data_IF_529037227699
#
_entry.id   IF_529037227699
#
_cell.length_a   1.000
_cell.length_b   1.000
_cell.length_c   1.000
_cell.angle_alpha   90.00
_cell.angle_beta   90.00
_cell.angle_gamma   90.00
#
_symmetry.space_group_name_H-M   'P 1'
#
loop_
_entity.id
_entity.type
_entity.pdbx_description
1 polymer ?
#
# COMPACT_ATOMS: atom_id res chain seq x y z
N UNK A 1 3.05 0.05 -19.18
CA UNK A 1 1.30 0.38 -18.64
C UNK A 1 1.64 0.17 -16.96
N UNK A 2 0.60 0.76 -16.67
CA UNK A 2 0.86 0.59 -15.56
C UNK A 2 -0.45 -0.34 -15.13
N UNK A 3 0.04 -1.21 -13.79
CA UNK A 3 -0.65 -2.57 -13.45
C UNK A 3 -2.15 -1.77 -12.67
N UNK A 4 -3.04 -2.52 -13.11
CA UNK A 4 -4.81 -1.98 -12.26
C UNK A 4 -4.59 -2.79 -10.85
N UNK A 5 -3.63 -3.41 -10.60
CA UNK A 5 -3.32 -3.98 -8.97
C UNK A 5 -1.95 -3.83 -8.70
N UNK A 6 -2.46 -3.21 -7.61
CA UNK A 6 -1.00 -2.33 -6.63
C UNK A 6 -1.12 -2.68 -5.63
N UNK A 7 0.29 -3.57 -4.72
CA UNK A 7 0.26 -3.97 -4.08
C UNK A 7 0.60 -3.07 -3.05
N UNK A 8 0.58 -3.52 -2.15
CA UNK A 8 1.35 -2.70 -0.66
C UNK A 8 0.85 -3.39 0.57
N UNK A 9 0.90 -2.58 2.01
CA UNK A 9 0.58 -3.26 2.96
C UNK A 9 0.06 -1.63 3.84
N UNK A 10 -0.34 -1.99 5.23
CA UNK A 10 -1.01 -1.00 6.39
C UNK A 10 0.02 -0.24 6.94
N UNK A 11 0.79 0.61 6.22
CA UNK A 11 1.67 1.36 7.10
C UNK A 11 3.16 0.65 6.39
N UNK A 12 4.32 1.69 6.92
CA UNK A 12 5.78 0.70 6.29
C UNK A 12 6.44 1.03 7.61
N UNK A 13 5.82 1.04 8.96
CA UNK A 13 6.83 0.93 10.05
C UNK A 13 6.41 -0.30 11.14
N UNK A 14 6.38 -1.31 10.68
CA UNK A 14 5.76 -2.30 11.49
C UNK A 14 6.76 -3.09 11.61
N UNK A 15 7.03 -3.04 13.49
CA UNK A 15 8.39 -3.66 14.48
C UNK A 15 8.92 -4.72 13.94
N UNK A 16 7.78 -6.04 13.04
CA UNK A 16 8.45 -7.22 12.98
C UNK A 16 9.45 -7.09 11.70
N UNK A 17 9.65 -5.93 10.84
CA UNK A 17 9.79 -5.48 9.76
C UNK A 17 11.45 -5.39 9.05
N UNK A 18 11.67 -4.67 10.93
CA UNK A 18 12.74 -4.60 11.52
C UNK A 18 13.68 -5.94 11.44
N UNK A 19 15.37 -5.43 10.90
CA UNK A 19 16.10 -7.07 10.38
C UNK A 19 15.47 -8.25 9.51
N UNK A 20 14.44 -7.62 8.81
CA UNK A 20 13.44 -8.89 8.23
C UNK A 20 13.44 -7.96 6.35
N UNK A 21 12.66 -6.99 7.02
CA UNK A 21 12.78 -6.08 5.41
C UNK A 21 13.46 -5.41 5.44
N UNK A 22 13.32 -4.87 6.48
CA UNK A 22 14.38 -3.44 6.16
C UNK A 22 15.45 -3.40 6.88
N UNK A 23 17.09 -3.36 6.59
CA UNK A 23 18.37 -3.77 6.89
C UNK A 23 18.25 -3.43 7.84
N UNK A 24 18.94 -4.09 9.17
CA UNK A 24 18.85 -4.16 10.38
C UNK A 24 19.68 -2.77 11.12
N UNK A 25 20.43 -1.92 9.84
CA UNK A 25 21.25 -0.85 10.15
C UNK A 25 20.63 0.60 9.83
N UNK A 26 19.46 0.43 9.16
CA UNK A 26 18.73 1.60 8.17
C UNK A 26 17.85 2.51 9.31
N UNK A 27 18.50 3.84 8.94
CA UNK A 27 17.45 4.80 9.78
C UNK A 27 16.35 4.73 9.13
N UNK A 28 15.84 4.66 10.34
CA UNK A 28 14.22 4.98 10.29
C UNK A 28 13.23 5.78 9.43
N UNK A 29 14.22 7.48 9.42
CA UNK A 29 14.08 8.30 8.20
C UNK A 29 13.83 7.82 6.91
N UNK A 30 14.57 6.31 6.65
CA UNK A 30 14.63 5.98 4.81
C UNK A 30 13.75 4.73 4.98
N UNK A 31 12.89 4.65 5.95
CA UNK A 31 11.67 3.49 5.59
C UNK A 31 11.30 3.49 4.11
N UNK A 32 10.47 4.34 4.50
CA UNK A 32 9.39 4.58 3.62
C UNK A 32 9.86 4.85 1.81
N UNK A 33 11.35 5.50 1.62
CA UNK A 33 12.04 5.54 0.36
C UNK A 33 12.37 3.86 0.51
N UNK A 34 12.96 3.37 1.15
CA UNK A 34 12.72 1.71 0.41
C UNK A 34 11.81 0.87 0.64
N UNK A 35 10.63 1.21 1.22
CA UNK A 35 9.09 0.74 0.94
C UNK A 35 9.17 0.72 0.00
N UNK A 36 9.33 1.95 -0.51
CA UNK A 36 8.42 2.32 -2.44
C UNK A 36 9.37 1.72 -3.52
N UNK A 37 10.56 1.09 -2.93
CA UNK A 37 11.18 0.53 -3.81
C UNK A 37 10.76 -1.21 -4.04
N UNK A 38 9.91 -1.69 -3.01
CA UNK A 38 9.21 -2.86 -2.82
C UNK A 38 7.69 -3.02 -3.41
N UNK A 39 6.89 -1.65 -2.94
CA UNK A 39 5.36 -1.53 -3.39
C UNK A 39 4.92 -0.30 -3.70
N UNK A 40 3.91 -0.63 -4.31
CA UNK A 40 3.77 0.27 -5.35
C UNK A 40 2.07 1.39 -4.65
N UNK A 41 2.12 1.06 -3.15
CA UNK A 41 1.48 1.62 -2.31
C UNK A 41 1.29 1.89 -0.99
N UNK A 42 0.46 2.21 0.12
CA UNK A 42 0.41 2.14 1.45
C UNK A 42 -0.88 2.62 1.57
N UNK A 43 -1.57 1.96 2.98
CA UNK A 43 -2.64 2.43 3.05
C UNK A 43 -2.31 2.73 4.76
N UNK A 44 -3.03 4.31 5.01
CA UNK A 44 -2.18 4.82 6.23
C UNK A 44 -3.72 4.69 6.50
N UNK A 45 -3.90 4.46 8.52
CA UNK A 45 -5.10 4.80 8.99
C UNK A 45 -4.91 6.17 8.83
N UNK A 46 -6.47 6.59 9.48
CA UNK A 46 -7.07 7.79 9.54
C UNK A 46 -6.09 8.34 10.74
N UNK A 47 -5.97 7.63 11.53
CA UNK A 47 -4.65 8.50 12.97
C UNK A 47 -3.55 8.55 12.30
N UNK A 48 -2.99 8.04 11.71
CA UNK A 48 -1.77 8.02 11.45
C UNK A 48 -1.18 9.51 10.24
N UNK A 49 -2.47 9.35 9.34
CA UNK A 49 -2.47 10.56 8.37
C UNK A 49 -2.66 11.86 8.86
N UNK A 50 -3.38 11.72 9.76
CA UNK A 50 -4.25 13.01 9.95
C UNK A 50 -3.37 13.51 11.36
N UNK A 51 -2.74 13.10 12.31
CA UNK A 51 -1.48 13.33 13.29
C UNK A 51 -0.20 13.87 12.63
N UNK A 52 0.35 13.38 11.60
CA UNK A 52 1.03 13.77 10.87
C UNK A 52 1.00 15.47 10.23
N UNK A 53 2.19 16.26 10.56
CA UNK A 53 2.07 17.27 10.26
C UNK A 53 2.47 17.79 8.73
N UNK A 54 1.76 18.87 8.26
CA UNK A 54 2.18 19.38 6.63
C UNK A 54 3.96 19.14 6.47
N UNK A 55 5.11 19.13 7.34
CA UNK A 55 6.03 19.12 7.01
C UNK A 55 6.51 17.12 6.56
N UNK A 56 6.20 16.54 7.46
CA UNK A 56 5.68 15.17 7.28
C UNK A 56 5.37 14.88 6.09
N UNK A 57 4.08 15.56 5.83
CA UNK A 57 3.34 14.75 4.44
C UNK A 57 4.15 15.39 3.09
N UNK A 58 4.94 16.64 3.45
CA UNK A 58 5.78 16.84 2.27
C UNK A 58 6.98 15.87 2.07
N UNK A 59 7.29 15.32 3.20
CA UNK A 59 8.58 14.23 3.63
C UNK A 59 8.31 13.05 2.69
N UNK A 60 6.98 12.78 2.90
CA UNK A 60 6.33 11.23 2.31
C UNK A 60 5.98 11.45 0.54
N UNK A 61 5.77 12.39 0.54
CA UNK A 61 5.96 12.86 -1.24
C UNK A 61 7.09 12.79 -1.72
N UNK A 62 8.24 13.52 -1.22
CA UNK A 62 9.49 13.75 -1.48
C UNK A 62 10.35 12.11 -1.25
N UNK A 63 10.09 11.71 -0.63
CA UNK A 63 10.58 10.24 0.17
C UNK A 63 9.99 8.58 -1.42
N UNK A 64 8.91 9.34 -1.67
CA UNK A 64 8.42 8.06 -3.00
C UNK A 64 8.61 8.61 -4.43
N UNK A 65 7.78 7.99 -5.38
CA UNK A 65 8.29 8.49 -6.65
C UNK A 65 6.72 8.71 -7.37
N UNK A 66 6.88 9.44 -8.04
CA UNK A 66 5.62 10.23 -8.47
C UNK A 66 4.31 9.22 -8.65
N UNK A 67 4.89 7.70 -9.09
CA UNK A 67 3.77 6.80 -9.33
C UNK A 67 3.13 6.07 -8.15
N UNK A 68 3.87 6.19 -6.95
CA UNK A 68 3.41 5.51 -5.17
C UNK A 68 1.93 6.69 -5.27
N UNK A 69 1.01 5.41 -4.45
CA UNK A 69 -0.34 5.87 -4.03
C UNK A 69 -0.66 6.44 -2.36
N UNK A 70 -1.10 7.20 -2.07
CA UNK A 70 -1.40 6.88 -0.97
C UNK A 70 -2.82 6.86 -0.23
N UNK A 71 -2.87 5.75 -0.07
CA UNK A 71 -4.62 5.41 0.44
C UNK A 71 -5.05 5.96 1.97
N UNK A 72 -5.50 6.90 2.01
CA UNK A 72 -5.69 7.75 2.99
C UNK A 72 -7.52 7.19 3.49
N UNK A 73 -7.26 6.37 4.52
CA UNK A 73 -8.36 6.19 5.71
C UNK A 73 -9.52 7.55 5.95
N UNK A 74 -10.96 7.25 5.41
CA UNK A 74 -11.61 8.13 5.58
C UNK A 74 -10.99 9.67 5.25
N UNK A 75 -10.21 9.89 4.52
CA UNK A 75 -10.21 11.04 3.80
C UNK A 75 -12.01 11.45 2.77
N UNK A 76 -11.50 12.92 2.79
CA UNK A 76 -12.43 13.47 2.08
C UNK A 76 -12.00 14.24 0.90
N UNK A 77 -12.22 14.58 -0.29
CA UNK A 77 -11.47 15.02 -1.56
C UNK A 77 -11.27 16.37 -0.75
N UNK A 78 -11.53 17.03 -0.05
CA UNK A 78 -11.24 18.48 0.80
C UNK A 78 -10.26 18.42 1.71
N UNK A 79 -10.01 17.40 1.86
CA UNK A 79 -9.10 16.95 3.37
C UNK A 79 -8.04 16.24 2.84
N UNK A 80 -7.62 15.71 1.70
CA UNK A 80 -6.33 15.62 1.02
C UNK A 80 -5.22 15.94 1.71
N UNK A 81 -4.06 15.93 2.06
CA UNK A 81 -3.17 16.64 2.43
C UNK A 81 -2.29 17.38 0.74
N UNK A 82 -2.12 18.33 0.87
CA UNK A 82 -2.12 19.05 -0.34
C UNK A 82 -0.49 18.42 -1.50
N UNK A 83 0.22 18.19 -0.45
CA UNK A 83 1.40 17.92 -0.62
C UNK A 83 1.26 15.80 -1.51
N UNK A 84 0.36 15.49 -1.14
CA UNK A 84 -0.26 14.29 -1.29
C UNK A 84 -1.63 14.47 -2.46
N UNK A 85 -2.16 15.30 -2.88
CA UNK A 85 -3.16 15.13 -3.20
C UNK A 85 -3.40 14.93 -4.88
N UNK A 86 -2.17 14.53 -5.60
CA UNK A 86 -1.58 13.91 -6.67
C UNK A 86 -1.67 12.62 -6.78
N UNK A 87 -1.51 12.28 -5.43
CA UNK A 87 -1.16 10.78 -5.66
C UNK A 87 -2.05 10.02 -4.23
N UNK A 88 -3.00 10.58 -3.78
CA UNK A 88 -3.37 10.27 -2.58
C UNK A 88 -5.08 9.72 -2.80
N UNK A 89 -5.42 8.49 -2.40
CA UNK A 89 -6.94 8.02 -2.74
C UNK A 89 -7.81 8.11 -1.08
N UNK A 90 -8.74 9.18 -1.27
CA UNK A 90 -9.41 8.55 -0.32
C UNK A 90 -10.31 7.14 -0.36
N UNK A 91 -10.11 6.66 0.77
CA UNK A 91 -10.70 4.99 1.24
C UNK A 91 -11.13 5.16 2.22
N UNK A 92 -11.96 4.18 2.32
CA UNK A 92 -12.58 3.25 3.78
C UNK A 92 -12.10 2.23 3.54
N UNK A 93 -11.82 1.52 4.99
CA UNK A 93 -11.80 0.47 5.13
C UNK A 93 -12.42 -0.76 4.38
N UNK A 94 -13.36 -0.46 4.10
CA UNK A 94 -14.45 -1.28 3.20
C UNK A 94 -14.47 -1.22 1.91
N UNK A 95 -13.93 -0.49 1.45
CA UNK A 95 -14.00 0.16 -0.15
C UNK A 95 -13.67 -0.69 -1.29
N UNK A 96 -14.64 -1.24 -2.06
CA UNK A 96 -14.26 -2.15 -3.27
C UNK A 96 -13.37 -2.08 -3.83
N UNK A 97 -12.80 -1.03 -3.82
CA UNK A 97 -11.16 -1.59 -5.05
C UNK A 97 -9.85 -1.95 -4.02
N UNK A 98 -9.94 -1.79 -2.81
CA UNK A 98 -9.24 -2.68 -1.70
C UNK A 98 -9.56 -4.22 -1.24
N UNK A 99 -8.64 -4.80 -2.03
CA UNK A 99 -8.69 -6.40 -0.97
C UNK A 99 -7.51 -6.38 -0.54
N UNK A 100 -8.23 -6.68 0.98
CA UNK A 100 -7.23 -7.11 2.55
C UNK A 100 -6.90 -9.02 1.43
N UNK A 101 -5.65 -9.26 2.78
CA UNK A 101 -5.00 -10.26 2.50
C UNK A 101 -4.33 -10.45 3.27
N UNK A 102 -4.40 -11.69 4.33
CA UNK A 102 -3.35 -12.38 5.33
C UNK A 102 -2.72 -13.40 5.16
N UNK A 103 -2.00 -14.19 6.16
CA UNK A 103 -1.93 -15.56 5.93
C UNK A 103 -2.36 -16.78 5.96
N UNK A 104 -3.89 -16.28 6.37
CA UNK A 104 -5.08 -17.13 5.86
C UNK A 104 -5.74 -16.60 4.43
N UNK A 105 -5.61 -15.95 4.02
CA UNK A 105 -6.12 -16.09 2.29
C UNK A 105 -5.98 -16.79 1.80
N UNK A 106 -6.90 -17.82 0.93
CA UNK A 106 -6.48 -19.06 0.45
C UNK A 106 -6.43 -18.42 -0.96
N UNK A 107 -5.26 -18.48 -1.46
CA UNK A 107 -5.02 -17.82 -2.88
C UNK A 107 -5.43 -18.35 -4.28
N UNK A 108 -6.43 -19.55 -4.10
CA UNK A 108 -6.94 -20.02 -5.47
C UNK A 108 -8.49 -18.83 -5.27
N UNK A 109 -9.19 -18.65 -4.27
CA UNK A 109 -10.07 -17.46 -4.14
C UNK A 109 -9.48 -16.61 -4.79
N UNK A 110 -8.37 -15.93 -4.31
CA UNK A 110 -8.22 -14.69 -4.31
C UNK A 110 -8.21 -14.73 -5.68
N UNK A 111 -7.04 -15.32 -6.67
CA UNK A 111 -7.47 -15.71 -7.78
C UNK A 111 -8.29 -15.50 -8.90
N UNK A 112 -9.42 -15.98 -8.34
CA UNK A 112 -10.88 -16.23 -8.84
C UNK A 112 -11.27 -14.62 -8.10
N UNK A 113 -11.20 -14.23 -6.98
CA UNK A 113 -11.55 -12.56 -7.46
C UNK A 113 -10.75 -11.52 -8.30
N UNK A 114 -9.75 -11.76 -8.58
CA UNK A 114 -9.05 -11.04 -9.03
C UNK A 114 -9.37 -11.22 -11.02
N UNK A 115 -9.89 -12.40 -10.89
CA UNK A 115 -10.34 -12.54 -12.65
C UNK A 115 -11.59 -12.25 -12.69
N UNK A 116 -12.36 -11.75 -11.83
CA UNK A 116 -13.85 -11.28 -11.62
C UNK A 116 -13.29 -9.85 -11.81
N UNK A 117 -12.68 -9.36 -11.46
CA UNK A 117 -12.73 -7.76 -11.91
C UNK A 117 -12.63 -7.12 -13.40
N UNK A 118 -13.84 -6.57 -13.53
CA UNK A 118 -13.96 -6.52 -14.95
C UNK A 118 -13.53 -5.22 -15.48
N UNK A 119 -13.15 -4.32 -14.59
CA UNK A 119 -13.22 -2.73 -15.16
C UNK A 119 -11.39 -2.35 -14.74
N UNK A 120 -10.88 -1.40 -15.28
CA UNK A 120 -9.83 -1.17 -15.46
C UNK A 120 -9.30 -0.03 -14.45
N UNK A 121 -10.48 0.11 -13.52
CA UNK A 121 -10.03 0.57 -12.15
C UNK A 121 -8.93 0.17 -11.16
N UNK A 122 -8.01 1.02 -10.92
CA UNK A 122 -7.28 0.45 -9.77
C UNK A 122 -7.47 -0.21 -8.77
N UNK A 123 -7.28 -1.09 -8.37
CA UNK A 123 -7.84 -2.32 -7.26
C UNK A 123 -5.93 -1.96 -6.19
N UNK A 124 -6.56 -2.18 -5.16
CA UNK A 124 -5.06 -2.08 -4.24
C UNK A 124 -4.97 -3.59 -2.92
N UNK A 125 -4.17 -4.49 -3.79
CA UNK A 125 -3.98 -5.82 -2.77
C UNK A 125 -3.62 -5.09 -1.32
N UNK A 126 -3.84 -5.04 -0.13
CA UNK A 126 -3.49 -4.74 1.07
C UNK A 126 -3.03 -5.81 2.60
N UNK A 127 -1.73 -5.99 2.52
CA UNK A 127 -1.23 -7.04 3.59
C UNK A 127 -2.38 -6.43 5.04
N UNK A 128 -2.92 -7.07 4.93
CA UNK A 128 -3.31 -6.76 6.38
C UNK A 128 -2.58 -6.98 7.70
N UNK A 129 -1.41 -7.99 7.42
CA UNK A 129 -0.94 -8.76 8.86
C UNK A 129 0.91 -8.50 8.92
N UNK A 130 0.89 -7.67 7.71
CA UNK A 130 2.58 -7.05 7.39
C UNK A 130 3.43 -9.15 7.12
N UNK A 131 2.47 -9.63 7.04
CA UNK A 131 3.49 -11.12 6.65
C UNK A 131 4.24 -11.25 5.51
N UNK A 132 4.99 -10.94 5.45
CA UNK A 132 6.40 -10.90 4.29
C UNK A 132 6.18 -12.13 3.08
N UNK A 133 6.13 -13.69 3.98
CA UNK A 133 5.79 -14.82 3.37
C UNK A 133 4.57 -14.42 2.24
N UNK A 134 3.44 -14.23 3.17
CA UNK A 134 2.05 -14.00 2.00
C UNK A 134 2.16 -12.65 0.72
N UNK A 135 2.97 -11.52 1.51
CA UNK A 135 3.15 -10.63 0.45
C UNK A 135 3.72 -11.26 -0.77
N UNK A 136 4.72 -11.91 -1.04
CA UNK A 136 5.74 -12.87 -1.63
C UNK A 136 4.54 -13.69 -2.20
N UNK A 137 3.78 -14.45 -1.83
CA UNK A 137 2.84 -15.29 -2.63
C UNK A 137 1.93 -14.27 -3.32
N UNK A 138 1.62 -13.34 -2.77
CA UNK A 138 0.60 -12.47 -3.84
C UNK A 138 0.86 -12.26 -4.60
N UNK A 139 2.26 -11.37 -4.56
CA UNK A 139 3.61 -10.70 -5.84
C UNK A 139 3.42 -11.80 -6.79
N UNK A 140 3.97 -13.14 -6.18
CA UNK A 140 3.94 -14.57 -7.39
C UNK A 140 2.68 -14.54 -8.11
N UNK A 141 1.45 -14.72 -7.43
CA UNK A 141 0.12 -15.00 -8.01
C UNK A 141 0.13 -13.92 -9.19
N UNK A 142 0.07 -12.47 -9.12
CA UNK A 142 0.03 -11.55 -9.79
C UNK A 142 0.58 -11.65 -11.17
N UNK A 143 2.28 -12.29 -11.23
CA UNK A 143 3.03 -12.55 -11.65
C UNK A 143 2.43 -13.88 -12.61
N UNK A 144 2.13 -14.73 -12.38
CA UNK A 144 1.62 -15.70 -13.00
C UNK A 144 0.84 -15.55 -13.95
N UNK A 145 -0.43 -14.67 -13.43
CA UNK A 145 -1.70 -14.11 -13.79
C UNK A 145 -1.78 -12.94 -15.00
N UNK A 146 -0.35 -12.78 -15.40
CA UNK A 146 -0.21 -11.47 -16.11
C UNK A 146 -0.40 -9.90 -15.84
N UNK A 147 -0.71 -9.87 -14.27
CA UNK A 147 -1.17 -8.61 -13.88
C UNK A 147 -0.12 -7.90 -13.30
#
# INVERSE_FOLDING_TARGET
MSSRFLLGAAGWSQPEWVDSFYPSDMPEEWRLTYYNTQFECVFLAEAVWRQADTQTHRRWAEDTHEHFVFLLENASAAELPECLADRGVAVRKQDSRLIWFDRNTDMKSLARRLTEVADDTPHYLISADAELGEVERVRTLLQLMGL
#
